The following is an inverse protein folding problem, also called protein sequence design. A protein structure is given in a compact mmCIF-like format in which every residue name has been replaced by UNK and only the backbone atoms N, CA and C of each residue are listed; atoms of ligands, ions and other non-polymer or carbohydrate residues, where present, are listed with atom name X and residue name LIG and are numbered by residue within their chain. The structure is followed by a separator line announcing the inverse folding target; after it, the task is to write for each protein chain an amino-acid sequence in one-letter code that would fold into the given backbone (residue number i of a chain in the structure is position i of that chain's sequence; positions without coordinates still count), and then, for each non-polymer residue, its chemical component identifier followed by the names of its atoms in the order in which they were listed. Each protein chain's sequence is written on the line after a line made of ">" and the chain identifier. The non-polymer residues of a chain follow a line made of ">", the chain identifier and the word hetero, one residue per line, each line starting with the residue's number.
data_IF_369514618234
#
_entry.id   IF_369514618234
#
_cell.length_a   1.000
_cell.length_b   1.000
_cell.length_c   1.000
_cell.angle_alpha   90.00
_cell.angle_beta   90.00
_cell.angle_gamma   90.00
#
_symmetry.space_group_name_H-M   'P 1'
#
loop_
_entity.id
_entity.type
_entity.pdbx_description
1 polymer ?
#
# COMPACT_ATOMS: atom_id res chain seq x y z
N UNK A 1 1.12 11.93 -4.50
CA UNK A 1 0.54 10.46 -4.99
C UNK A 1 1.84 9.66 -5.67
N UNK A 2 2.38 9.98 -6.57
CA UNK A 2 3.54 9.48 -7.72
C UNK A 2 4.93 8.95 -6.84
N UNK A 3 5.24 9.70 -5.88
CA UNK A 3 6.39 9.72 -5.00
C UNK A 3 6.08 8.17 -4.43
N UNK A 4 5.25 8.45 -3.66
CA UNK A 4 4.35 7.02 -2.72
C UNK A 4 4.16 5.73 -3.88
N UNK A 5 4.00 5.61 -4.53
CA UNK A 5 3.90 4.61 -5.69
C UNK A 5 4.88 4.33 -6.03
N UNK A 6 6.24 4.72 -6.37
CA UNK A 6 7.21 5.09 -6.73
C UNK A 6 7.99 4.56 -5.81
N UNK A 7 7.72 4.63 -4.34
CA UNK A 7 8.74 4.14 -3.44
C UNK A 7 7.95 2.49 -3.10
N UNK A 8 6.59 2.27 -3.25
CA UNK A 8 6.10 1.17 -3.25
C UNK A 8 6.23 0.34 -3.97
N UNK A 9 6.68 0.72 -5.64
CA UNK A 9 7.14 0.16 -6.86
C UNK A 9 8.81 -0.69 -6.31
N UNK A 10 9.36 0.59 -6.04
CA UNK A 10 10.85 0.26 -5.60
C UNK A 10 11.02 -0.86 -4.47
N UNK A 11 10.12 -1.23 -3.60
CA UNK A 11 10.38 -2.18 -2.52
C UNK A 11 9.44 -3.37 -2.83
N UNK A 12 9.21 -2.95 -3.99
CA UNK A 12 8.36 -4.40 -5.14
C UNK A 12 7.10 -4.70 -4.18
N UNK A 13 6.37 -4.02 -3.73
CA UNK A 13 5.37 -4.32 -2.98
C UNK A 13 4.01 -4.29 -3.93
N UNK A 14 4.22 -3.28 -4.71
CA UNK A 14 3.16 -2.66 -6.02
C UNK A 14 3.82 -3.25 -7.17
N UNK A 15 2.92 -3.67 -8.53
CA UNK A 15 3.60 -3.61 -9.02
C UNK A 15 2.78 -2.75 -10.41
N UNK A 16 3.19 -2.03 -11.75
CA UNK A 16 3.15 -1.57 -12.35
C UNK A 16 2.91 -2.21 -13.76
N UNK A 17 1.78 -1.97 -14.36
CA UNK A 17 1.07 -2.06 -15.47
C UNK A 17 0.17 -1.25 -16.91
N UNK A 18 0.82 -1.26 -17.85
CA UNK A 18 0.25 -0.24 -18.36
C UNK A 18 -1.15 -1.06 -19.47
N UNK A 19 -2.71 -0.78 -19.16
CA UNK A 19 -3.51 -0.93 -20.04
C UNK A 19 -3.64 0.12 -21.06
N UNK A 20 -4.07 -1.02 -22.33
CA UNK A 20 -3.96 0.34 -23.73
C UNK A 20 -6.07 0.19 -23.53
N UNK A 21 -6.17 1.28 -23.53
CA UNK A 21 -7.50 1.40 -23.95
C UNK A 21 -8.19 2.06 -25.39
N UNK A 22 -8.39 1.52 -26.18
CA UNK A 22 -8.86 1.94 -27.43
C UNK A 22 -9.48 3.47 -27.49
N UNK A 23 -9.85 4.02 -26.52
CA UNK A 23 -10.42 5.27 -26.37
C UNK A 23 -9.96 6.38 -25.42
N UNK A 24 -8.89 6.29 -24.62
CA UNK A 24 -8.61 7.06 -24.23
C UNK A 24 -6.53 7.30 -23.60
N UNK A 25 -6.27 6.39 -24.37
CA UNK A 25 -4.61 6.72 -24.64
C UNK A 25 -3.79 5.53 -23.41
N UNK A 26 -2.76 5.61 -23.12
CA UNK A 26 -2.01 4.59 -22.35
C UNK A 26 -2.26 4.88 -20.86
N UNK A 27 -2.92 4.43 -19.80
CA UNK A 27 -2.91 4.19 -18.53
C UNK A 27 -1.56 3.81 -18.12
N UNK A 28 -1.37 4.29 -17.01
CA UNK A 28 -0.48 3.48 -15.53
C UNK A 28 -1.62 2.82 -14.72
N UNK A 29 -1.84 1.37 -14.53
CA UNK A 29 -2.16 0.94 -13.66
C UNK A 29 -1.33 0.33 -12.25
N UNK A 30 -1.82 0.03 -11.22
CA UNK A 30 -0.82 -0.20 -9.92
C UNK A 30 -1.40 -1.60 -9.91
N UNK A 31 -1.08 -2.70 -9.54
CA UNK A 31 -1.43 -3.85 -8.58
C UNK A 31 -0.50 -4.11 -7.82
N UNK A 32 -1.27 -4.78 -6.28
CA UNK A 32 -0.42 -5.18 -4.84
C UNK A 32 -0.12 -6.54 -5.62
N UNK A 33 1.77 -6.41 -4.66
CA UNK A 33 2.10 -8.12 -5.18
C UNK A 33 1.90 -8.51 -4.19
N UNK A 34 2.25 -10.46 -3.84
CA UNK A 34 1.85 -11.03 -2.72
C UNK A 34 2.50 -10.72 -1.62
N UNK A 35 4.16 -9.97 -2.20
CA UNK A 35 4.87 -9.55 -0.85
C UNK A 35 4.39 -8.01 -0.19
N UNK A 36 3.43 -7.50 -0.96
CA UNK A 36 2.75 -6.46 -0.77
C UNK A 36 1.59 -6.57 0.08
N UNK A 37 1.22 -7.61 -0.02
CA UNK A 37 0.13 -7.84 1.09
C UNK A 37 0.31 -8.76 2.20
N UNK A 38 1.65 -9.30 2.40
CA UNK A 38 2.21 -9.47 3.76
C UNK A 38 2.74 -8.30 4.39
N UNK A 39 3.31 -7.17 3.61
CA UNK A 39 3.72 -6.06 4.40
C UNK A 39 2.72 -5.19 5.31
N UNK A 40 1.34 -5.20 3.98
CA UNK A 40 0.46 -4.81 4.32
C UNK A 40 -0.15 -5.15 5.82
N UNK A 41 -0.51 -6.55 5.67
CA UNK A 41 -0.63 -7.06 7.02
C UNK A 41 0.18 -7.11 8.26
N UNK A 42 0.93 -6.97 8.01
CA UNK A 42 1.95 -6.37 9.22
C UNK A 42 1.69 -5.32 9.63
N UNK A 43 1.95 -4.27 8.39
CA UNK A 43 1.56 -2.75 8.80
C UNK A 43 0.60 -2.36 9.95
N UNK A 44 -1.00 -3.05 8.84
CA UNK A 44 -2.16 -3.69 9.94
C UNK A 44 -2.20 -3.69 11.54
N UNK A 45 -1.68 -5.20 11.81
CA UNK A 45 -1.25 -5.32 12.86
C UNK A 45 0.05 -4.47 13.93
N UNK A 46 1.13 -3.50 13.34
CA UNK A 46 1.24 -2.94 14.09
C UNK A 46 0.34 -1.73 14.34
N UNK A 47 -0.23 -1.22 13.20
CA UNK A 47 -0.93 0.20 13.76
C UNK A 47 -2.39 -0.44 14.78
N UNK A 48 -2.87 -1.65 14.46
CA UNK A 48 -4.10 -1.78 15.68
C UNK A 48 -2.76 -1.93 17.65
N UNK A 49 -1.64 -2.42 17.17
CA UNK A 49 -1.08 -2.65 18.49
C UNK A 49 -1.09 -1.32 18.75
N UNK A 50 -0.28 -0.18 18.32
CA UNK A 50 -0.10 1.30 18.44
C UNK A 50 -1.42 1.69 19.05
N UNK A 51 -2.51 1.70 18.10
CA UNK A 51 -3.69 2.10 18.49
C UNK A 51 -4.35 1.43 20.01
N UNK A 52 -3.98 0.36 20.37
CA UNK A 52 -4.48 -0.46 21.49
C UNK A 52 -3.60 0.23 22.29
N UNK A 53 -2.49 0.59 22.45
CA UNK A 53 -1.60 1.20 23.24
C UNK A 53 -2.23 2.95 24.06
N UNK A 54 -2.49 3.64 22.65
CA UNK A 54 -2.87 4.49 22.96
C UNK A 54 -4.02 4.38 23.40
N UNK A 55 -4.96 4.21 23.22
CA UNK A 55 -6.24 3.51 23.82
C UNK A 55 -6.49 3.46 25.45
N UNK A 56 -5.25 2.14 25.80
CA UNK A 56 -4.95 2.49 27.05
C UNK A 56 -4.65 3.46 27.67
N UNK A 57 -3.18 3.97 27.37
CA UNK A 57 -2.79 5.41 27.84
C UNK A 57 -3.28 6.40 28.50
N UNK A 58 -4.80 6.59 27.08
CA UNK A 58 -5.98 7.62 27.52
C UNK A 58 -6.84 7.11 28.52
N UNK A 59 -7.23 5.94 29.05
CA UNK A 59 -7.61 5.68 30.37
C UNK A 59 -7.30 5.81 31.83
N UNK A 60 -5.86 6.59 31.47
CA UNK A 60 -5.41 6.59 33.08
C UNK A 60 -4.99 8.14 32.76
#
# INVERSE_FOLDING_TARGET
>A
MYPALKRLESKKLIKSYWKDNDLSGKRKYYSITPLGKSVLKEKLAQWDNITKLITICMED
#
